data_IF_736204645696
#
_entry.id   IF_736204645696
#
_cell.length_a   1.000
_cell.length_b   1.000
_cell.length_c   1.000
_cell.angle_alpha   90.00
_cell.angle_beta   90.00
_cell.angle_gamma   90.00
#
_symmetry.space_group_name_H-M   'P 1'
#
loop_
_entity.id
_entity.type
_entity.pdbx_description
1 polymer ?
#
# COMPACT_ATOMS: atom_id res chain seq x y z
N UNK A 1 -7.05 -23.91 -30.23
CA UNK A 1 -6.63 -22.73 -29.74
C UNK A 1 -7.67 -22.06 -29.07
N UNK A 2 -8.38 -21.58 -27.96
CA UNK A 2 -9.21 -20.75 -27.70
C UNK A 2 -8.75 -19.50 -27.74
N UNK A 3 -9.33 -18.62 -28.70
CA UNK A 3 -9.56 -17.27 -29.14
C UNK A 3 -9.14 -16.47 -28.08
N UNK A 4 -8.33 -15.51 -27.99
CA UNK A 4 -7.61 -14.69 -27.21
C UNK A 4 -8.26 -13.32 -26.50
N UNK A 5 -9.35 -13.37 -27.19
CA UNK A 5 -10.75 -12.23 -26.91
C UNK A 5 -11.50 -13.33 -26.20
N UNK A 6 -11.98 -14.49 -25.90
CA UNK A 6 -12.64 -15.30 -25.08
C UNK A 6 -11.90 -15.26 -23.53
N UNK A 7 -10.50 -15.45 -23.88
CA UNK A 7 -10.04 -15.19 -22.05
C UNK A 7 -10.21 -13.98 -21.52
N UNK A 8 -9.73 -12.92 -22.67
CA UNK A 8 -9.88 -11.64 -22.09
C UNK A 8 -11.39 -11.11 -21.84
N UNK A 9 -12.70 -11.72 -21.87
CA UNK A 9 -14.28 -11.33 -21.77
C UNK A 9 -14.36 -12.11 -20.12
N UNK A 10 -13.86 -13.45 -19.84
CA UNK A 10 -13.87 -14.29 -18.95
C UNK A 10 -12.87 -13.54 -17.72
N UNK A 11 -12.28 -12.93 -17.72
CA UNK A 11 -11.21 -12.07 -17.19
C UNK A 11 -12.06 -11.05 -16.60
N UNK A 12 -12.34 -10.39 -17.34
CA UNK A 12 -13.16 -9.09 -17.18
C UNK A 12 -14.50 -9.13 -16.15
N UNK A 13 -15.17 -10.32 -16.70
CA UNK A 13 -16.25 -10.68 -16.11
C UNK A 13 -16.10 -11.12 -15.05
N UNK A 14 -15.10 -11.69 -14.80
CA UNK A 14 -14.54 -12.21 -12.70
C UNK A 14 -13.83 -10.72 -12.08
N UNK A 15 -13.67 -9.88 -12.82
CA UNK A 15 -13.05 -9.09 -12.34
C UNK A 15 -14.22 -8.18 -11.59
N UNK A 16 -15.26 -7.74 -12.66
CA UNK A 16 -15.96 -6.95 -12.56
C UNK A 16 -17.45 -7.74 -11.33
N UNK A 17 -17.22 -9.19 -11.16
CA UNK A 17 -17.71 -9.81 -10.31
C UNK A 17 -17.09 -9.40 -8.63
N UNK A 18 -15.75 -9.42 -8.53
CA UNK A 18 -14.80 -9.32 -7.30
C UNK A 18 -15.04 -8.23 -6.58
N UNK A 19 -14.90 -6.85 -8.03
CA UNK A 19 -15.63 -5.81 -7.18
C UNK A 19 -16.52 -5.16 -6.95
N UNK A 20 -17.82 -6.19 -7.46
CA UNK A 20 -19.27 -6.15 -7.11
C UNK A 20 -19.53 -6.71 -5.78
N UNK A 21 -18.79 -7.48 -5.52
CA UNK A 21 -18.60 -8.90 -4.34
C UNK A 21 -18.14 -7.74 -3.09
N UNK A 22 -16.49 -7.34 -3.34
CA UNK A 22 -16.56 -6.55 -2.57
C UNK A 22 -17.18 -5.00 -2.02
N UNK A 23 -17.61 -4.67 -3.10
CA UNK A 23 -18.59 -3.34 -2.73
C UNK A 23 -19.84 -3.35 -2.31
N UNK A 24 -20.37 -4.77 -2.93
CA UNK A 24 -21.39 -5.39 -1.54
C UNK A 24 -21.48 -5.19 -0.22
N UNK A 25 -20.02 -6.09 -0.20
CA UNK A 25 -19.37 -6.21 1.33
C UNK A 25 -19.33 -5.00 1.78
N UNK A 26 -18.15 -3.88 1.38
CA UNK A 26 -18.50 -2.92 2.23
C UNK A 26 -19.24 -1.90 2.60
N UNK A 27 -20.44 -2.31 1.71
CA UNK A 27 -21.97 -1.43 1.50
C UNK A 27 -22.58 -2.01 2.76
N UNK A 28 -22.86 -3.20 2.83
CA UNK A 28 -23.67 -4.00 3.93
C UNK A 28 -22.95 -3.78 4.83
N UNK A 29 -21.45 -3.89 5.30
CA UNK A 29 -20.71 -3.35 6.75
C UNK A 29 -21.04 -1.82 7.02
N UNK A 30 -20.79 -0.91 6.16
CA UNK A 30 -21.32 0.18 6.32
C UNK A 30 -22.77 0.59 7.21
N UNK A 31 -23.51 -0.24 6.59
CA UNK A 31 -25.05 -0.57 7.25
C UNK A 31 -25.28 -1.18 8.22
N UNK A 32 -24.93 -2.05 8.13
CA UNK A 32 -25.14 -3.29 9.66
C UNK A 32 -24.76 -2.30 10.88
N UNK A 33 -22.81 -1.92 10.49
CA UNK A 33 -22.55 -1.27 11.78
C UNK A 33 -22.77 0.33 11.96
N UNK A 34 -23.80 0.79 11.52
CA UNK A 34 -24.28 2.14 11.85
C UNK A 34 -22.72 3.15 11.27
N UNK A 35 -22.28 2.76 10.31
CA UNK A 35 -20.86 3.45 10.76
C UNK A 35 -20.86 5.14 9.80
N UNK A 36 -21.41 5.76 11.36
CA UNK A 36 -21.38 6.89 10.93
C UNK A 36 -20.17 7.72 10.20
N UNK A 37 -20.14 7.57 8.93
CA UNK A 37 -19.02 8.23 8.62
C UNK A 37 -17.76 8.58 9.92
N UNK A 38 -16.73 7.65 9.48
CA UNK A 38 -15.98 7.71 10.39
C UNK A 38 -15.47 8.69 10.59
N UNK A 39 -15.85 8.99 11.44
CA UNK A 39 -16.12 10.25 12.41
C UNK A 39 -14.73 11.19 12.38
N UNK A 40 -13.73 10.96 11.89
CA UNK A 40 -13.17 12.10 11.60
C UNK A 40 -12.63 12.41 9.82
N UNK A 41 -12.41 11.15 9.69
CA UNK A 41 -11.53 11.52 8.02
C UNK A 41 -12.97 12.18 6.88
N UNK A 42 -14.09 11.57 6.90
CA UNK A 42 -15.33 11.55 6.18
C UNK A 42 -16.20 13.40 6.37
N UNK A 43 -16.35 13.58 7.74
CA UNK A 43 -16.76 14.46 8.40
C UNK A 43 -15.59 15.79 7.82
N UNK A 44 -14.42 15.29 7.97
CA UNK A 44 -13.26 16.35 7.76
C UNK A 44 -13.28 17.05 6.52
N UNK A 45 -13.30 15.96 5.17
CA UNK A 45 -13.72 16.13 3.99
C UNK A 45 -15.15 17.04 3.73
N UNK A 46 -16.38 16.33 4.21
CA UNK A 46 -17.16 16.87 4.07
C UNK A 46 -17.33 18.59 4.42
N UNK A 47 -16.69 18.32 5.32
CA UNK A 47 -16.32 20.32 6.05
C UNK A 47 -15.71 21.31 5.13
N UNK A 48 -14.10 20.50 4.74
CA UNK A 48 -13.28 21.05 3.90
C UNK A 48 -14.20 21.68 2.58
N UNK A 49 -14.89 20.69 1.55
CA UNK A 49 -15.57 20.70 0.59
C UNK A 49 -16.68 21.98 0.96
N UNK A 50 -17.27 22.24 2.16
CA UNK A 50 -18.66 23.12 2.65
C UNK A 50 -17.59 24.67 2.97
N UNK A 51 -16.33 24.63 3.24
CA UNK A 51 -15.12 25.70 3.28
C UNK A 51 -15.32 26.03 1.74
N UNK A 52 -15.00 25.45 1.05
CA UNK A 52 -14.31 25.83 -0.38
C UNK A 52 -15.04 26.12 -1.03
N UNK A 53 -16.90 25.42 -1.00
CA UNK A 53 -17.88 26.45 -1.59
C UNK A 53 -18.20 27.38 -1.09
N UNK A 54 -17.51 28.02 0.24
CA UNK A 54 -17.94 29.28 1.22
C UNK A 54 -16.59 30.39 0.25
N UNK A 55 -15.70 30.13 -0.08
CA UNK A 55 -14.26 30.25 -0.85
C UNK A 55 -13.13 30.39 0.35
N UNK A 56 -13.23 29.93 1.67
CA UNK A 56 -12.45 30.28 2.32
C UNK A 56 -11.11 29.05 2.28
N UNK A 57 -11.17 28.15 1.84
CA UNK A 57 -9.83 27.64 2.19
C UNK A 57 -9.21 26.41 0.97
N UNK A 58 -8.23 26.02 0.93
CA UNK A 58 -8.02 24.97 -0.06
C UNK A 58 -7.73 23.67 1.09
N UNK A 59 -8.03 22.71 0.59
CA UNK A 59 -7.83 21.06 1.18
C UNK A 59 -6.76 20.93 1.68
N UNK A 60 -6.21 20.42 2.88
CA UNK A 60 -4.35 20.20 2.94
C UNK A 60 -3.87 19.09 2.06
N UNK A 61 -4.49 18.17 1.89
CA UNK A 61 -3.67 16.94 1.14
C UNK A 61 -4.37 15.92 0.24
N UNK A 62 -5.40 16.51 -0.04
CA UNK A 62 -6.58 15.41 -1.48
C UNK A 62 -7.32 17.01 -2.23
N UNK A 63 -6.89 17.62 -2.84
CA UNK A 63 -7.40 18.60 -3.73
C UNK A 63 -8.34 18.20 -4.35
N UNK A 64 -8.28 16.93 -5.70
CA UNK A 64 -8.85 16.33 -6.56
C UNK A 64 -10.20 15.62 -5.75
N UNK A 65 -10.06 14.78 -4.93
CA UNK A 65 -11.20 14.21 -3.92
C UNK A 65 -12.01 15.05 -3.43
N UNK A 66 -11.73 16.40 -2.87
CA UNK A 66 -12.72 17.00 -2.52
C UNK A 66 -13.48 18.06 -3.47
N UNK A 67 -12.27 18.01 -4.72
CA UNK A 67 -13.33 18.59 -5.95
C UNK A 67 -13.83 17.73 -6.67
N UNK A 68 -13.97 16.87 -6.76
CA UNK A 68 -14.74 15.41 -6.90
C UNK A 68 -16.21 15.04 -6.32
N UNK A 69 -16.01 15.75 -4.83
CA UNK A 69 -17.12 15.54 -3.93
C UNK A 69 -17.98 16.54 -4.28
N UNK A 70 -17.24 17.63 -4.53
CA UNK A 70 -18.42 19.47 -4.94
C UNK A 70 -18.88 18.88 -6.02
N UNK A 71 -18.15 18.38 -7.05
CA UNK A 71 -18.96 18.33 -8.09
C UNK A 71 -19.61 17.56 -8.31
N UNK A 72 -19.53 15.99 -7.69
CA UNK A 72 -21.12 15.54 -7.69
C UNK A 72 -21.80 16.05 -6.83
N UNK A 73 -21.85 16.18 -5.92
CA UNK A 73 -22.73 17.26 -4.91
C UNK A 73 -23.46 18.21 -5.77
N UNK A 74 -22.65 19.06 -6.87
CA UNK A 74 -23.58 19.92 -7.56
C UNK A 74 -23.83 19.04 -8.44
N UNK A 75 -23.66 18.04 -9.68
CA UNK A 75 -24.55 17.34 -10.86
C UNK A 75 -26.01 16.88 -10.18
N UNK A 76 -25.47 16.31 -8.84
CA UNK A 76 -26.55 15.55 -8.17
C UNK A 76 -28.02 16.14 -7.30
N UNK A 77 -27.47 17.51 -7.12
CA UNK A 77 -28.43 18.56 -6.48
C UNK A 77 -28.48 17.87 -4.77
N UNK A 78 -27.24 16.96 -4.54
CA UNK A 78 -27.45 16.32 -3.43
C UNK A 78 -26.51 17.20 -2.17
N UNK A 79 -26.75 17.16 -1.13
CA UNK A 79 -25.41 17.71 -0.24
C UNK A 79 -24.38 16.67 -0.01
N UNK A 80 -22.89 17.29 0.45
CA UNK A 80 -21.66 16.50 0.08
C UNK A 80 -21.80 15.28 1.57
N UNK A 81 -22.84 15.36 1.97
CA UNK A 81 -22.87 14.29 3.16
C UNK A 81 -24.10 12.83 3.00
N UNK A 82 -24.50 13.63 1.52
CA UNK A 82 -25.57 12.45 0.76
C UNK A 82 -24.71 12.11 -0.11
N UNK A 83 -23.42 12.53 -1.09
CA UNK A 83 -22.78 12.04 -1.98
C UNK A 83 -21.40 11.16 -1.47
N UNK A 84 -21.07 11.53 -0.08
CA UNK A 84 -19.71 10.95 0.54
C UNK A 84 -20.09 9.28 0.64
N UNK A 85 -20.93 8.43 0.66
CA UNK A 85 -21.39 7.09 0.75
C UNK A 85 -21.59 6.55 -0.42
N UNK A 86 -21.88 7.17 -1.60
CA UNK A 86 -21.60 6.79 -2.99
C UNK A 86 -20.32 6.90 -3.63
N UNK A 87 -19.38 7.82 -2.99
CA UNK A 87 -18.03 7.77 -3.34
C UNK A 87 -17.19 6.99 -2.74
N UNK A 88 -17.42 6.46 -1.52
CA UNK A 88 -16.97 5.27 -1.13
C UNK A 88 -17.18 3.93 -2.14
N UNK A 89 -17.95 4.13 -2.53
CA UNK A 89 -18.70 2.88 -2.98
C UNK A 89 -17.97 2.76 -4.34
N UNK A 90 -18.33 4.04 -5.13
CA UNK A 90 -17.65 3.72 -6.31
C UNK A 90 -15.81 3.82 -6.12
N UNK A 91 -15.23 4.45 -5.42
CA UNK A 91 -13.67 3.79 -5.13
C UNK A 91 -13.80 2.50 -4.88
N UNK A 92 -13.95 1.46 -3.86
CA UNK A 92 -14.43 0.24 -4.06
C UNK A 92 -14.28 0.01 -5.21
N UNK A 93 -14.77 -0.25 -6.18
CA UNK A 93 -14.70 -0.60 -7.81
C UNK A 93 -13.72 -0.34 -8.32
N UNK A 94 -13.30 0.88 -8.14
CA UNK A 94 -12.09 1.98 -8.73
C UNK A 94 -10.89 0.92 -8.19
N UNK A 95 -11.26 0.52 -6.76
CA UNK A 95 -9.51 -0.24 -5.90
C UNK A 95 -9.74 -1.61 -5.89
N UNK A 96 -10.75 -2.57 -6.03
CA UNK A 96 -10.35 -3.55 -6.57
C UNK A 96 -10.57 -4.13 -8.11
N UNK A 97 -11.00 -3.32 -8.83
CA UNK A 97 -11.12 -3.12 -10.19
C UNK A 97 -9.87 -2.96 -10.55
N UNK A 98 -8.98 -1.78 -10.15
CA UNK A 98 -7.17 -1.48 -10.54
C UNK A 98 -6.29 -2.03 -9.86
N UNK A 99 -6.64 -2.99 -8.81
CA UNK A 99 -5.63 -4.07 -8.32
C UNK A 99 -5.84 -5.56 -9.12
N UNK A 100 -6.91 -5.58 -9.23
CA UNK A 100 -7.46 -6.85 -10.06
C UNK A 100 -6.45 -6.85 -11.69
N UNK A 101 -6.56 -5.55 -12.09
CA UNK A 101 -5.61 -5.56 -13.24
C UNK A 101 -4.17 -5.24 -13.24
N UNK A 102 -3.46 -4.55 -12.25
CA UNK A 102 -2.13 -4.29 -11.74
C UNK A 102 -2.03 -5.86 -11.41
N UNK A 103 -2.45 -6.22 -10.80
CA UNK A 103 -2.15 -8.08 -10.44
C UNK A 103 -2.07 -8.89 -12.07
N UNK A 104 -3.15 -8.50 -12.74
CA UNK A 104 -3.74 -8.69 -14.21
C UNK A 104 -1.95 -8.67 -14.79
N UNK A 105 -1.61 -7.65 -14.71
CA UNK A 105 -0.10 -6.75 -15.52
C UNK A 105 0.72 -7.42 -14.67
N UNK A 106 0.80 -7.72 -13.44
CA UNK A 106 2.32 -8.56 -12.87
C UNK A 106 2.26 -10.04 -13.24
N UNK A 107 1.60 -10.52 -14.33
CA UNK A 107 1.05 -11.62 -14.90
C UNK A 107 0.59 -13.13 -13.91
N UNK A 108 -0.39 -11.97 -12.75
CA UNK A 108 -0.61 -13.53 -12.09
C UNK A 108 -2.10 -14.23 -12.75
N UNK A 109 -1.98 -15.54 -12.79
CA UNK A 109 -3.24 -15.82 -13.48
C UNK A 109 -4.42 -16.26 -12.28
N UNK A 110 -4.28 -16.21 -11.17
CA UNK A 110 -5.50 -16.71 -10.22
C UNK A 110 -5.39 -15.14 -9.04
N UNK A 111 -6.57 -14.54 -8.82
CA UNK A 111 -7.09 -13.43 -8.18
C UNK A 111 -6.80 -13.66 -6.80
N UNK A 112 -7.93 -15.31 -6.38
CA UNK A 112 -8.80 -15.13 -5.36
C UNK A 112 -7.70 -15.36 -4.13
N UNK A 113 -6.52 -15.73 -3.97
CA UNK A 113 -5.49 -16.61 -2.81
C UNK A 113 -4.83 -14.80 -2.38
N UNK A 114 -5.00 -13.92 -3.64
CA UNK A 114 -4.65 -12.62 -3.34
C UNK A 114 -5.29 -11.80 -2.41
N UNK A 115 -6.65 -11.74 -3.30
CA UNK A 115 -7.59 -11.34 -2.35
C UNK A 115 -8.17 -11.61 -1.19
N UNK A 116 -7.80 -13.20 -1.28
CA UNK A 116 -7.98 -13.51 0.35
C UNK A 116 -7.27 -13.35 1.37
N UNK A 117 -5.92 -13.01 0.95
CA UNK A 117 -4.68 -12.70 1.82
C UNK A 117 -4.74 -10.66 1.86
N UNK A 118 -5.13 -10.19 0.86
CA UNK A 118 -5.47 -8.92 1.25
C UNK A 118 -6.61 -8.53 2.33
N UNK A 119 -7.55 -9.26 2.23
CA UNK A 119 -9.01 -9.51 3.32
C UNK A 119 -8.42 -9.93 4.63
N UNK A 120 -7.61 -10.38 4.81
CA UNK A 120 -6.38 -10.55 6.30
C UNK A 120 -6.22 -9.07 6.76
N UNK A 121 -6.24 -7.97 6.03
CA UNK A 121 -5.45 -6.76 6.67
C UNK A 121 -6.37 -6.04 6.89
N UNK A 122 -6.27 -5.34 7.71
CA UNK A 122 -6.77 -3.95 8.61
C UNK A 122 -6.93 -2.72 7.52
N UNK A 123 -5.13 -3.08 6.94
CA UNK A 123 -5.22 -1.82 6.09
C UNK A 123 -5.68 -1.75 4.61
N UNK A 124 -6.38 -2.91 4.41
CA UNK A 124 -6.68 -3.24 3.05
C UNK A 124 -8.55 -2.66 3.06
N UNK A 125 -9.02 -3.16 4.31
CA UNK A 125 -10.33 -2.74 4.56
C UNK A 125 -10.53 -0.85 5.29
N UNK A 126 -9.68 -0.76 5.73
CA UNK A 126 -9.48 0.77 6.17
C UNK A 126 -9.89 1.81 4.77
N UNK A 127 -9.29 1.73 4.01
CA UNK A 127 -9.18 2.64 2.81
C UNK A 127 -10.85 2.38 1.86
N UNK A 128 -11.15 0.71 2.43
CA UNK A 128 -12.76 0.33 1.97
C UNK A 128 -13.33 0.89 2.33
N UNK A 129 -13.63 1.01 3.74
CA UNK A 129 -14.66 1.68 4.34
C UNK A 129 -14.71 2.99 4.31
N UNK A 130 -13.84 3.39 4.80
CA UNK A 130 -13.88 4.60 4.52
C UNK A 130 -13.70 6.08 2.92
N UNK A 131 -14.35 6.64 2.82
CA UNK A 131 -14.54 7.55 1.33
C UNK A 131 -13.42 8.56 1.58
N UNK A 132 -12.13 8.88 1.56
CA UNK A 132 -10.98 9.57 1.38
C UNK A 132 -9.83 9.61 0.22
N UNK A 133 -9.20 10.75 0.04
CA UNK A 133 -8.16 10.34 -0.71
C UNK A 133 -6.63 9.74 -0.86
N UNK A 134 -6.54 9.07 0.33
CA UNK A 134 -5.53 7.47 0.41
C UNK A 134 -5.71 6.43 -0.15
N UNK A 135 -7.63 6.53 -0.43
CA UNK A 135 -8.17 5.17 -1.02
C UNK A 135 -7.78 5.52 -2.77
N UNK A 136 -7.54 6.47 -3.28
CA UNK A 136 -7.54 6.43 -4.47
C UNK A 136 -5.68 6.75 -4.59
N UNK A 137 -5.17 7.28 -3.91
CA UNK A 137 -3.47 7.52 -3.73
C UNK A 137 -2.96 6.21 -3.42
N UNK A 138 -3.45 4.89 -3.03
CA UNK A 138 -2.66 3.86 -2.58
C UNK A 138 -3.13 2.88 -3.71
N UNK A 139 -4.41 3.05 -5.13
CA UNK A 139 -4.07 2.29 -5.90
C UNK A 139 -3.45 2.86 -6.89
N UNK A 140 -3.15 4.39 -7.11
CA UNK A 140 -2.56 4.96 -7.72
C UNK A 140 -1.03 4.97 -7.97
N UNK A 141 -0.46 5.23 -6.88
CA UNK A 141 1.12 3.89 -6.12
C UNK A 141 1.24 2.38 -6.70
N UNK A 142 0.32 1.62 -6.25
CA UNK A 142 0.51 0.61 -7.09
C UNK A 142 0.36 0.37 -8.66
N UNK A 143 -0.32 1.07 -9.26
CA UNK A 143 -0.45 0.83 -10.69
C UNK A 143 0.32 2.03 -11.51
N UNK A 144 0.89 2.96 -10.26
CA UNK A 144 2.16 3.80 -10.86
C UNK A 144 3.18 3.45 -11.04
N UNK A 145 3.77 2.58 -9.61
CA UNK A 145 5.10 1.84 -9.74
C UNK A 145 4.96 0.60 -10.94
N UNK A 146 3.68 -0.32 -11.23
CA UNK A 146 4.02 -1.29 -12.21
C UNK A 146 3.93 -0.57 -13.66
N UNK A 147 3.44 0.78 -13.63
CA UNK A 147 3.69 1.03 -15.09
C UNK A 147 5.33 1.42 -15.40
N UNK A 148 5.43 2.62 -14.62
CA UNK A 148 6.89 3.02 -14.21
C UNK A 148 7.89 1.67 -14.69
N UNK A 149 8.15 0.58 -13.54
CA UNK A 149 8.35 -0.51 -14.19
C UNK A 149 8.27 -1.31 -15.53
N UNK A 150 7.21 -0.90 -16.65
CA UNK A 150 7.15 -1.65 -17.50
C UNK A 150 7.62 -0.96 -18.45
N UNK A 151 7.49 0.52 -17.99
CA UNK A 151 8.43 1.84 -19.09
C UNK A 151 10.03 1.26 -19.06
N UNK A 152 10.38 1.01 -17.96
CA UNK A 152 11.65 0.07 -17.41
C UNK A 152 11.92 -0.73 -18.45
N UNK A 153 11.21 -1.50 -18.54
CA UNK A 153 11.69 -2.84 -19.37
C UNK A 153 10.74 -2.70 -20.48
N UNK A 154 11.03 -1.75 -21.69
CA UNK A 154 10.32 -1.61 -22.62
C UNK A 154 8.80 -2.17 -23.18
N UNK A 155 7.95 -2.52 -21.93
CA UNK A 155 7.07 -3.39 -22.06
C UNK A 155 5.75 -2.41 -22.14
N UNK A 156 6.08 -1.33 -22.82
CA UNK A 156 4.94 -0.31 -22.46
C UNK A 156 5.16 0.89 -20.82
N UNK A 157 4.04 1.09 -20.55
CA UNK A 157 3.91 1.92 -19.32
C UNK A 157 3.86 3.67 -19.30
N UNK A 158 3.06 4.08 -20.50
CA UNK A 158 3.08 5.64 -20.61
C UNK A 158 1.86 5.78 -19.58
N UNK A 159 1.19 5.09 -19.21
CA UNK A 159 0.51 5.42 -18.03
C UNK A 159 1.09 5.93 -16.74
N UNK A 160 2.36 5.86 -16.24
CA UNK A 160 3.18 6.31 -15.40
C UNK A 160 3.14 7.77 -15.56
N UNK A 161 2.96 8.58 -17.07
CA UNK A 161 3.42 9.83 -17.46
C UNK A 161 1.94 10.50 -16.69
N UNK A 162 0.79 9.66 -16.88
CA UNK A 162 -0.52 10.43 -16.15
C UNK A 162 -0.48 10.31 -14.60
N UNK A 163 -0.27 8.92 -14.43
CA UNK A 163 -0.49 8.66 -13.39
C UNK A 163 0.22 9.40 -12.13
N UNK A 164 1.28 9.87 -12.10
CA UNK A 164 2.23 10.96 -11.10
C UNK A 164 1.90 11.99 -11.02
N UNK A 165 1.59 12.63 -12.07
CA UNK A 165 0.76 14.16 -11.79
C UNK A 165 -0.58 14.12 -11.04
N UNK A 166 -1.33 13.30 -11.40
CA UNK A 166 -2.67 12.66 -11.04
C UNK A 166 -2.54 12.40 -9.42
N UNK A 167 -1.66 11.93 -8.64
CA UNK A 167 -1.30 11.32 -7.51
C UNK A 167 -1.20 12.51 -7.06
N UNK A 168 -0.19 13.53 -7.16
CA UNK A 168 0.04 14.71 -6.75
C UNK A 168 -0.98 15.39 -6.25
N UNK A 169 -2.44 15.96 -7.45
CA UNK A 169 -3.49 16.54 -6.90
C UNK A 169 -4.47 15.30 -5.94
N UNK A 170 -4.20 14.11 -5.78
CA UNK A 170 -4.93 13.38 -5.38
C UNK A 170 -5.04 13.24 -3.77
N UNK A 171 -3.20 13.18 -3.30
CA UNK A 171 -3.15 12.93 -2.10
C UNK A 171 -1.32 12.62 -1.87
N UNK A 172 -1.11 14.26 -0.84
CA UNK A 172 0.49 14.29 -1.46
C UNK A 172 0.90 13.45 -0.86
N UNK A 173 0.79 12.25 0.55
CA UNK A 173 1.92 10.82 0.95
C UNK A 173 1.78 10.31 -0.03
N UNK A 174 0.64 9.65 -0.85
CA UNK A 174 0.57 8.96 -2.34
C UNK A 174 1.84 9.55 -2.77
N UNK A 175 1.78 10.80 -3.42
CA UNK A 175 2.69 11.21 -4.50
C UNK A 175 4.26 11.08 -3.88
N UNK A 176 4.62 11.77 -2.73
CA UNK A 176 5.65 11.08 -2.17
C UNK A 176 5.92 9.60 -2.02
N UNK A 177 5.65 8.88 -1.53
CA UNK A 177 5.81 7.58 -2.04
C UNK A 177 6.14 6.90 -3.51
N UNK A 178 4.65 7.17 -4.23
CA UNK A 178 5.01 6.95 -5.90
C UNK A 178 6.42 7.34 -6.40
N UNK A 179 7.32 8.41 -5.84
CA UNK A 179 8.28 9.38 -6.45
C UNK A 179 9.22 8.42 -6.00
N UNK A 180 9.35 8.25 -4.46
CA UNK A 180 10.43 7.45 -3.96
C UNK A 180 10.58 5.91 -4.14
N UNK A 181 9.60 5.17 -4.50
CA UNK A 181 9.37 3.92 -5.04
C UNK A 181 10.01 4.03 -6.95
N UNK A 182 9.16 4.71 -7.36
CA UNK A 182 9.65 5.21 -8.57
C UNK A 182 11.42 5.28 -8.64
N UNK A 183 12.19 6.38 -7.99
CA UNK A 183 13.51 6.16 -8.09
C UNK A 183 14.29 5.05 -7.54
N UNK A 184 13.86 4.27 -6.35
CA UNK A 184 14.34 3.22 -6.10
C UNK A 184 14.68 1.90 -7.30
N UNK A 185 13.30 2.21 -8.35
CA UNK A 185 13.15 0.85 -9.09
C UNK A 185 14.32 1.53 -10.16
N UNK A 186 14.30 3.35 -10.54
CA UNK A 186 15.22 3.57 -11.12
C UNK A 186 17.00 3.44 -10.93
N UNK A 187 17.29 4.06 -9.87
CA UNK A 187 18.13 3.35 -9.30
C UNK A 187 18.71 2.02 -8.99
N UNK A 188 18.00 1.51 -9.01
CA UNK A 188 18.64 -0.19 -9.05
C UNK A 188 18.11 -0.88 -10.31
N UNK A 189 17.54 -0.63 -11.32
CA UNK A 189 17.10 -1.01 -12.22
C UNK A 189 18.52 -0.49 -13.33
N UNK A 190 18.99 0.78 -13.39
CA UNK A 190 20.02 1.62 -14.03
C UNK A 190 21.62 0.68 -13.48
N UNK A 191 21.51 0.77 -12.31
CA UNK A 191 22.94 -0.11 -11.38
C UNK A 191 23.18 -1.45 -11.89
N UNK A 192 21.93 -2.28 -11.76
CA UNK A 192 21.35 -3.79 -12.07
C UNK A 192 22.51 -3.51 -13.56
N UNK A 193 21.54 -3.19 -14.76
CA UNK A 193 22.28 -2.98 -16.08
C UNK A 193 23.51 -2.60 -16.28
N UNK A 194 23.75 -1.92 -15.42
CA UNK A 194 24.98 -1.08 -15.90
C UNK A 194 24.63 0.36 -16.99
N UNK A 195 23.49 0.17 -17.08
CA UNK A 195 23.29 1.44 -18.20
C UNK A 195 22.10 2.56 -18.19
N UNK A 196 22.73 3.61 -17.99
CA UNK A 196 21.58 4.61 -18.02
C UNK A 196 20.89 4.91 -19.48
N UNK A 197 19.59 5.00 -19.72
CA UNK A 197 18.76 5.69 -20.66
C UNK A 197 17.86 5.98 -20.58
N UNK A 198 17.67 7.40 -21.66
CA UNK A 198 17.21 8.08 -21.34
C UNK A 198 15.49 7.75 -20.76
N UNK A 199 15.13 6.13 -20.28
CA UNK A 199 13.66 6.49 -20.09
C UNK A 199 14.17 6.45 -18.18
N UNK A 200 14.93 6.38 -17.85
CA UNK A 200 15.90 5.99 -16.64
C UNK A 200 15.55 7.71 -16.44
N UNK A 201 16.23 8.51 -17.13
CA UNK A 201 16.37 10.26 -17.12
C UNK A 201 14.37 10.66 -17.12
N UNK A 202 13.90 9.80 -17.98
CA UNK A 202 12.69 10.73 -18.35
C UNK A 202 11.59 10.65 -16.90
N UNK A 203 11.72 9.50 -16.13
CA UNK A 203 11.06 9.23 -14.95
C UNK A 203 11.61 9.94 -14.13
N UNK A 204 12.81 10.15 -13.70
CA UNK A 204 13.55 10.84 -12.68
C UNK A 204 13.46 12.16 -12.85
N UNK A 205 13.30 12.73 -13.70
CA UNK A 205 12.67 14.34 -14.55
C UNK A 205 11.56 14.38 -14.32
N UNK A 206 10.94 13.21 -14.12
CA UNK A 206 9.35 13.53 -14.34
C UNK A 206 8.52 14.11 -12.67
N UNK A 207 9.45 12.88 -11.69
CA UNK A 207 9.71 12.99 -10.46
C UNK A 207 9.83 13.95 -9.91
N UNK A 208 11.11 14.67 -10.46
CA UNK A 208 11.19 15.90 -10.01
C UNK A 208 10.32 16.85 -10.38
N UNK A 209 10.01 17.45 -11.24
CA UNK A 209 8.91 17.96 -12.25
C UNK A 209 7.52 18.14 -11.36
N UNK A 210 7.35 16.66 -10.86
CA UNK A 210 5.60 16.35 -10.31
C UNK A 210 5.93 17.55 -8.97
N UNK A 211 6.87 17.67 -8.13
CA UNK A 211 7.11 19.06 -7.31
C UNK A 211 6.70 20.13 -8.14
N UNK A 212 6.71 20.75 -8.58
CA UNK A 212 6.53 21.69 -9.36
C UNK A 212 5.35 22.48 -8.54
N UNK A 213 4.14 21.62 -8.26
CA UNK A 213 2.95 21.23 -8.03
C UNK A 213 3.05 22.13 -6.37
N UNK A 214 3.74 21.63 -6.01
CA UNK A 214 3.72 22.02 -4.35
C UNK A 214 4.42 23.68 -4.33
N UNK A 215 5.43 23.78 -5.19
CA UNK A 215 5.84 25.06 -5.28
C UNK A 215 5.18 26.22 -6.17
N UNK A 216 3.96 26.04 -6.54
CA UNK A 216 3.37 26.56 -7.14
C UNK A 216 2.72 28.39 -6.28
N UNK A 217 2.94 29.08 -7.01
CA UNK A 217 2.53 30.26 -5.72
C UNK A 217 1.21 30.47 -6.09
N UNK A 218 0.44 30.32 -4.56
CA UNK A 218 -1.55 30.37 -4.53
C UNK A 218 -1.83 29.44 -5.33
N UNK A 219 -0.91 28.00 -5.52
CA UNK A 219 -1.42 26.82 -5.14
C UNK A 219 -1.98 25.87 -3.84
N UNK A 220 -2.92 24.87 -4.58
CA UNK A 220 -3.60 24.27 -3.68
C UNK A 220 -2.66 23.46 -2.30
N UNK A 221 -1.41 23.93 -2.64
CA UNK A 221 -0.39 23.14 -1.50
C UNK A 221 0.22 24.28 -0.47
N UNK A 222 0.28 25.61 -1.30
CA UNK A 222 1.50 26.67 -0.69
C UNK A 222 1.07 26.46 0.98
N UNK A 223 0.19 26.79 1.67
CA UNK A 223 -0.55 27.10 2.78
C UNK A 223 -0.23 25.78 3.67
N UNK A 224 -0.33 24.40 3.03
CA UNK A 224 0.15 23.12 3.33
C UNK A 224 1.49 22.87 3.74
N UNK A 225 2.02 23.12 3.05
CA UNK A 225 3.81 23.18 3.02
C UNK A 225 4.46 24.49 4.13
N UNK A 226 3.68 25.57 4.48
CA UNK A 226 4.00 26.51 5.41
C UNK A 226 3.39 25.61 6.96
N UNK A 227 2.68 25.07 6.70
CA UNK A 227 1.93 24.56 8.28
C UNK A 227 2.50 23.43 8.93
N UNK A 228 3.44 22.52 7.39
CA UNK A 228 3.68 21.29 7.62
C UNK A 228 5.41 21.56 8.37
N UNK A 229 5.96 22.80 7.52
CA UNK A 229 7.10 23.14 7.62
C UNK A 229 6.94 23.72 9.47
N UNK A 230 6.32 24.70 9.46
CA UNK A 230 6.00 25.04 11.27
C UNK A 230 5.59 23.96 12.13
N UNK A 231 5.08 23.31 12.35
CA UNK A 231 4.13 21.88 12.89
C UNK A 231 5.16 20.60 13.04
N UNK A 232 5.87 20.60 12.08
CA UNK A 232 6.64 19.24 11.88
C UNK A 232 8.25 19.12 11.60
N UNK A 233 8.40 20.32 11.00
CA UNK A 233 9.59 20.19 10.41
C UNK A 233 10.55 21.52 10.59
N UNK A 234 10.47 22.28 12.18
CA UNK A 234 10.61 23.55 12.74
C UNK A 234 12.23 22.57 13.28
N UNK A 235 11.99 21.73 14.00
CA UNK A 235 12.49 20.63 15.00
C UNK A 235 13.37 19.46 14.28
N UNK A 236 13.43 19.61 12.66
CA UNK A 236 13.41 18.33 12.56
C UNK A 236 14.76 18.74 12.04
N UNK A 237 16.20 17.53 12.74
CA UNK A 237 17.14 17.56 11.75
C UNK A 237 17.03 16.28 10.66
N UNK A 238 16.16 16.98 9.92
CA UNK A 238 16.64 16.45 8.62
C UNK A 238 17.57 16.71 7.72
N UNK A 239 18.36 17.51 8.55
CA UNK A 239 20.21 17.69 8.30
C UNK A 239 20.61 16.50 7.84
N UNK A 240 21.53 16.82 6.74
CA UNK A 240 22.18 16.07 6.09
C UNK A 240 22.58 14.87 6.15
N UNK A 241 22.70 14.20 7.72
CA UNK A 241 22.83 12.92 8.09
C UNK A 241 21.32 11.75 7.66
N UNK A 242 20.32 12.31 7.99
CA UNK A 242 19.30 11.55 7.70
C UNK A 242 19.18 11.41 5.82
N UNK A 243 19.58 12.42 4.88
CA UNK A 243 19.67 12.29 3.55
C UNK A 243 20.81 11.41 3.44
N UNK A 244 22.00 11.50 4.31
CA UNK A 244 22.96 10.60 3.92
C UNK A 244 23.11 9.26 4.03
N UNK A 245 22.09 8.59 5.23
CA UNK A 245 21.71 7.52 5.33
C UNK A 245 20.59 6.86 4.44
N UNK A 246 19.69 7.52 3.63
CA UNK A 246 18.97 7.57 3.33
C UNK A 246 19.85 6.78 1.05
N UNK A 247 20.56 8.07 1.18
CA UNK A 247 21.18 7.59 -0.08
C UNK A 247 22.39 6.15 0.14
N UNK A 248 22.80 6.49 1.51
CA UNK A 248 23.40 4.93 1.55
C UNK A 248 22.99 3.63 1.71
N UNK A 249 21.55 3.56 2.57
CA UNK A 249 20.43 2.61 2.12
C UNK A 249 20.15 2.48 1.00
N UNK A 250 19.78 3.26 -0.25
CA UNK A 250 19.28 3.42 -1.38
C UNK A 250 20.22 2.53 -2.28
N UNK A 251 21.73 2.89 -1.69
CA UNK A 251 22.78 2.48 -2.48
C UNK A 251 23.54 1.26 -2.31
N UNK A 252 23.02 1.05 -0.69
CA UNK A 252 23.18 -0.53 -0.25
C UNK A 252 22.30 -1.66 -1.02
N UNK A 253 20.95 -0.95 -1.25
CA UNK A 253 19.98 -2.02 -1.82
C UNK A 253 20.02 -2.02 -3.38
N UNK A 254 20.43 -0.57 -3.61
CA UNK A 254 20.68 -1.18 -5.03
C UNK A 254 22.25 -1.96 -5.75
N UNK A 255 23.06 -1.83 -4.80
CA UNK A 255 24.34 -2.91 -4.49
C UNK A 255 23.80 -4.29 -4.22
N UNK A 256 23.11 -4.63 -3.37
CA UNK A 256 22.67 -5.88 -2.94
C UNK A 256 21.73 -6.22 -4.28
N UNK A 257 20.82 -5.38 -4.93
CA UNK A 257 20.00 -5.91 -6.04
C UNK A 257 20.92 -6.29 -7.68
N UNK A 258 21.87 -5.10 -7.51
CA UNK A 258 23.11 -5.59 -8.72
C UNK A 258 23.45 -7.35 -8.30
N UNK A 259 24.32 -7.67 -7.22
CA UNK A 259 24.33 -8.90 -7.12
C UNK A 259 23.86 -9.90 -7.47
N UNK A 260 21.93 -9.49 -6.65
CA UNK A 260 20.74 -10.55 -7.29
C UNK A 260 20.65 -10.81 -8.55
N UNK A 261 20.96 -9.72 -9.36
CA UNK A 261 20.40 -9.45 -10.85
C UNK A 261 21.43 -10.85 -11.77
N UNK A 262 22.77 -10.49 -11.21
CA UNK A 262 23.79 -11.44 -11.69
C UNK A 262 23.85 -12.49 -11.55
N UNK A 263 23.11 -13.27 -10.57
CA UNK A 263 23.05 -14.64 -10.03
C UNK A 263 23.49 -14.90 -8.70
N UNK A 264 24.51 -14.09 -8.43
CA UNK A 264 25.34 -14.13 -7.10
C UNK A 264 24.61 -14.11 -5.65
N UNK A 265 23.74 -14.27 -5.76
CA UNK A 265 22.84 -14.36 -4.60
C UNK A 265 22.00 -15.67 -3.86
N UNK A 266 23.12 -16.28 -4.38
CA UNK A 266 22.35 -17.98 -4.42
C UNK A 266 22.10 -18.47 -3.02
N UNK A 267 23.33 -17.71 -2.06
CA UNK A 267 23.45 -18.48 -0.95
C UNK A 267 22.13 -17.51 -0.03
N UNK A 268 21.42 -16.57 0.21
CA UNK A 268 20.57 -16.08 0.69
C UNK A 268 19.10 -16.87 0.64
N UNK A 269 18.96 -16.74 -0.91
CA UNK A 269 17.70 -17.48 -1.40
C UNK A 269 18.02 -19.46 -1.02
N UNK A 270 18.75 -19.65 -1.02
CA UNK A 270 19.03 -21.41 -1.03
C UNK A 270 18.97 -21.49 0.49
N UNK A 271 19.46 -20.39 1.63
CA UNK A 271 19.23 -20.91 2.97
C UNK A 271 17.79 -20.53 3.43
N UNK A 272 17.19 -19.40 3.04
CA UNK A 272 15.92 -19.02 3.05
C UNK A 272 15.17 -20.42 2.88
N UNK A 273 14.96 -20.79 1.80
CA UNK A 273 14.51 -22.53 0.79
C UNK A 273 14.61 -23.28 1.80
N UNK A 274 15.64 -23.39 2.25
CA UNK A 274 16.01 -24.89 3.36
C UNK A 274 15.44 -24.37 4.37
N UNK A 275 15.34 -23.34 5.09
CA UNK A 275 14.78 -22.91 6.33
C UNK A 275 13.25 -23.11 5.70
N UNK A 276 12.63 -22.77 4.25
CA UNK A 276 11.47 -23.09 4.48
C UNK A 276 11.00 -24.38 3.84
N UNK A 277 11.66 -25.55 3.38
CA UNK A 277 11.60 -26.74 3.31
C UNK A 277 10.53 -27.57 4.20
N UNK A 278 10.90 -26.84 5.99
CA UNK A 278 10.36 -27.68 6.64
C UNK A 278 9.17 -26.65 6.82
N UNK A 279 7.61 -27.88 6.64
CA UNK A 279 6.30 -27.07 7.26
C UNK A 279 6.70 -26.81 9.45
N UNK A 280 7.22 -27.41 9.75
CA UNK A 280 7.61 -27.02 11.21
C UNK A 280 8.25 -25.80 11.25
N UNK A 281 9.31 -25.90 10.22
CA UNK A 281 10.11 -24.66 10.58
C UNK A 281 9.53 -23.49 10.64
N UNK A 282 8.76 -23.66 8.88
CA UNK A 282 7.67 -22.29 8.72
C UNK A 282 6.86 -21.25 9.49
N UNK A 283 6.00 -22.58 10.37
CA UNK A 283 5.24 -22.26 11.17
C UNK A 283 6.06 -21.72 12.55
N UNK A 284 7.35 -21.82 12.96
CA UNK A 284 8.12 -21.24 13.99
C UNK A 284 8.73 -20.10 13.40
N UNK A 285 8.44 -19.61 12.16
CA UNK A 285 9.22 -18.86 11.19
C UNK A 285 7.98 -17.64 11.79
N UNK A 286 6.86 -17.77 11.44
CA UNK A 286 5.80 -17.37 11.48
C UNK A 286 5.20 -16.83 12.66
N UNK A 287 5.46 -17.64 13.48
CA UNK A 287 5.10 -16.94 15.18
C UNK A 287 6.43 -16.08 15.64
N UNK A 288 7.97 -16.57 15.29
CA UNK A 288 8.93 -15.75 15.36
C UNK A 288 8.99 -14.37 15.01
N UNK A 289 8.40 -14.45 13.36
CA UNK A 289 8.53 -13.07 12.98
C UNK A 289 6.98 -12.23 13.20
N UNK A 290 6.11 -13.02 13.82
CA UNK A 290 4.90 -12.50 14.21
C UNK A 290 5.54 -11.25 15.94
N UNK A 291 6.21 -12.61 17.07
CA UNK A 291 7.04 -11.85 17.89
C UNK A 291 7.68 -10.58 17.70
N UNK A 292 8.42 -10.87 17.25
CA UNK A 292 9.75 -9.63 16.95
C UNK A 292 8.61 -8.43 16.23
N UNK A 293 7.66 -8.25 14.76
CA UNK A 293 6.97 -7.61 14.51
C UNK A 293 6.09 -6.68 15.91
N UNK A 294 5.82 -7.69 16.72
CA UNK A 294 5.13 -7.29 18.20
C UNK A 294 6.03 -6.65 19.15
N UNK A 295 6.93 -7.30 18.91
CA UNK A 295 8.40 -6.72 19.80
C UNK A 295 8.53 -5.08 19.57
N UNK A 296 9.02 -5.11 18.12
CA UNK A 296 9.45 -3.55 18.00
C UNK A 296 8.29 -3.06 18.25
N UNK A 297 7.28 -3.56 17.48
CA UNK A 297 6.30 -2.43 17.84
C UNK A 297 6.02 -1.96 19.38
N UNK A 298 5.78 -2.55 19.89
CA UNK A 298 6.12 -2.59 21.31
C UNK A 298 7.23 -1.80 22.37
N UNK A 299 8.49 -1.89 21.39
CA UNK A 299 9.20 -1.23 22.29
C UNK A 299 9.92 0.12 21.33
N UNK A 300 9.52 0.28 19.51
CA UNK A 300 10.28 0.90 18.91
C UNK A 300 8.92 2.53 19.15
N UNK A 301 7.51 1.93 19.20
CA UNK A 301 6.58 2.64 19.25
C UNK A 301 6.55 3.62 20.25
N UNK A 302 6.39 4.73 21.14
CA UNK A 302 6.18 5.70 22.05
C UNK A 302 5.01 5.20 22.78
N UNK A 303 4.69 5.61 23.53
CA UNK A 303 3.53 5.18 24.70
C UNK A 303 2.18 5.57 24.30
N UNK A 304 2.09 7.16 23.23
CA UNK A 304 1.23 7.70 22.83
C UNK A 304 0.60 6.94 21.45
N UNK A 305 1.51 6.01 20.97
CA UNK A 305 1.32 4.74 20.14
C UNK A 305 -0.06 3.99 20.37
N UNK A 306 -0.11 3.69 21.71
CA UNK A 306 -0.82 3.03 22.26
C UNK A 306 -2.41 3.82 22.97
N UNK A 307 -2.82 5.15 22.88
CA UNK A 307 -3.74 5.58 22.85
C UNK A 307 -4.84 5.51 22.40
N UNK A 308 -4.61 5.10 20.65
CA UNK A 308 -5.73 4.85 20.23
C UNK A 308 -6.17 3.88 20.46
N UNK A 309 -5.68 2.38 21.00
CA UNK A 309 -5.91 1.23 21.72
C UNK A 309 -6.41 1.08 23.01
N UNK A 310 -6.87 2.59 23.51
CA UNK A 310 -6.71 2.53 24.94
C UNK A 310 -5.88 2.24 26.23
N UNK A 311 -4.73 2.37 25.26
CA UNK A 311 -3.46 2.15 26.15
C UNK A 311 -2.89 0.56 26.45
N UNK A 312 -3.40 -0.12 25.68
CA UNK A 312 -3.72 -1.48 26.07
C UNK A 312 -2.92 -2.28 24.37
N UNK A 313 -1.42 -2.71 24.87
CA UNK A 313 -1.12 -3.66 24.18
C UNK A 313 -1.72 -4.88 23.29
N UNK A 314 -2.12 -5.35 24.59
CA UNK A 314 -3.33 -6.45 23.61
C UNK A 314 -4.48 -6.60 23.02
N UNK A 315 -5.14 -4.57 23.10
CA UNK A 315 -6.59 -5.00 22.32
C UNK A 315 -5.33 -4.76 20.42
N UNK A 316 -3.93 -3.57 20.57
CA UNK A 316 -3.37 -4.09 19.54
C UNK A 316 -2.97 -4.97 18.77
N UNK A 317 -2.51 -6.12 19.54
CA UNK A 317 -2.24 -7.23 19.00
C UNK A 317 -3.07 -7.64 18.09
N UNK A 318 -4.53 -7.67 19.07
CA UNK A 318 -5.66 -8.71 18.16
C UNK A 318 -6.49 -7.74 17.43
N UNK A 319 -5.98 -6.47 16.96
CA UNK A 319 -6.39 -5.48 16.04
C UNK A 319 -5.46 -5.90 14.62
N UNK A 320 -4.09 -5.97 15.37
CA UNK A 320 -3.13 -6.55 14.48
C UNK A 320 -3.24 -7.50 13.76
N UNK A 321 -3.47 -8.74 13.79
CA UNK A 321 -3.36 -9.97 14.15
C UNK A 321 -3.85 -10.57 12.68
N UNK A 322 -4.45 -9.85 11.91
CA UNK A 322 -4.63 -10.37 10.53
C UNK A 322 -3.38 -9.82 9.71
N UNK A 323 -3.04 -8.43 10.03
CA UNK A 323 -1.54 -8.24 9.45
C UNK A 323 -0.88 -9.20 9.67
N UNK A 324 -0.37 -9.49 10.82
CA UNK A 324 0.68 -10.64 11.12
C UNK A 324 0.61 -11.68 10.67
N UNK A 325 -0.70 -12.44 10.55
CA UNK A 325 -0.77 -13.58 9.66
C UNK A 325 -0.51 -13.29 8.25
N UNK A 326 -1.03 -12.06 8.01
CA UNK A 326 -0.08 -12.03 6.15
C UNK A 326 1.42 -11.40 6.19
N UNK A 327 1.87 -11.09 7.38
CA UNK A 327 3.12 -10.69 7.00
C UNK A 327 4.39 -12.46 7.42
N UNK A 328 3.07 -13.16 8.11
CA UNK A 328 4.35 -14.98 8.18
C UNK A 328 3.53 -15.09 6.95
N UNK A 329 2.39 -14.96 5.91
CA UNK A 329 2.62 -15.47 4.82
C UNK A 329 3.49 -14.99 4.05
N UNK A 330 3.77 -13.70 3.91
CA UNK A 330 4.84 -12.46 3.09
C UNK A 330 5.99 -13.40 3.20
N UNK A 331 6.74 -13.49 4.78
CA UNK A 331 7.85 -14.47 4.44
C UNK A 331 8.22 -15.42 4.15
N UNK A 332 7.08 -16.56 3.80
CA UNK A 332 6.67 -17.95 3.28
C UNK A 332 6.82 -17.75 2.25
N UNK A 333 5.84 -16.83 1.31
CA UNK A 333 5.66 -16.63 0.23
C UNK A 333 7.29 -16.11 -0.44
N UNK A 334 7.57 -14.89 0.11
CA UNK A 334 9.15 -14.44 -0.45
C UNK A 334 10.40 -15.20 -0.73
N UNK A 335 10.38 -16.60 0.42
CA UNK A 335 10.75 -17.44 0.52
C UNK A 335 11.23 -18.52 -0.57
N UNK A 336 9.60 -19.04 -1.02
CA UNK A 336 9.38 -19.80 -2.04
C UNK A 336 9.57 -18.81 -3.53
N UNK A 337 9.19 -17.85 -3.18
CA UNK A 337 9.78 -17.17 -4.75
C UNK A 337 10.67 -16.71 -4.86
N UNK A 338 11.52 -16.60 -4.02
CA UNK A 338 13.20 -16.30 -4.13
C UNK A 338 14.00 -17.83 -4.57
N UNK A 339 13.05 -19.22 -4.44
CA UNK A 339 13.31 -20.13 -4.61
C UNK A 339 13.43 -20.34 -5.54
N UNK A 340 11.89 -20.63 -6.34
CA UNK A 340 11.18 -20.49 -7.92
C UNK A 340 12.00 -19.80 -8.66
N UNK A 341 12.63 -18.47 -8.06
CA UNK A 341 13.79 -17.91 -9.17
C UNK A 341 14.47 -18.51 -9.56
N UNK A 342 15.28 -19.09 -8.46
CA UNK A 342 16.52 -19.75 -8.48
C UNK A 342 16.49 -20.68 -9.64
N UNK A 343 14.94 -21.72 -9.83
CA UNK A 343 14.61 -22.90 -10.26
C UNK A 343 14.23 -22.30 -11.49
N UNK A 344 14.31 -20.74 -11.89
CA UNK A 344 13.75 -20.49 -13.21
C UNK A 344 11.69 -20.95 -13.76
N UNK A 345 11.35 -21.37 -12.10
CA UNK A 345 9.98 -21.46 -12.23
C UNK A 345 9.17 -19.97 -12.30
N UNK A 346 9.82 -18.92 -12.02
CA UNK A 346 8.97 -17.39 -12.03
C UNK A 346 9.60 -16.76 -13.02
N UNK A 347 8.94 -15.96 -13.45
CA UNK A 347 9.67 -14.51 -14.61
C UNK A 347 10.46 -13.81 -13.92
N UNK A 348 11.78 -13.65 -13.89
CA UNK A 348 13.15 -13.10 -13.20
C UNK A 348 12.38 -11.56 -13.00
N UNK A 349 11.94 -10.98 -14.16
CA UNK A 349 11.30 -9.57 -14.10
C UNK A 349 10.90 -9.12 -13.09
N UNK A 350 9.56 -9.83 -12.55
CA UNK A 350 8.58 -9.98 -11.66
C UNK A 350 9.27 -10.35 -10.35
N UNK A 351 10.27 -11.02 -10.09
CA UNK A 351 10.88 -11.23 -8.86
C UNK A 351 11.35 -10.04 -8.06
N UNK A 352 11.92 -9.51 -9.30
CA UNK A 352 12.89 -8.19 -9.75
C UNK A 352 12.32 -7.20 -8.81
N UNK A 353 11.22 -6.74 -9.32
CA UNK A 353 10.20 -5.67 -9.24
C UNK A 353 9.57 -5.84 -7.71
N UNK A 354 9.48 -6.91 -7.36
CA UNK A 354 8.79 -7.17 -6.19
C UNK A 354 10.09 -6.94 -5.18
N UNK A 355 10.85 -7.08 -4.94
CA UNK A 355 11.73 -7.26 -4.29
C UNK A 355 12.43 -5.97 -4.31
N UNK A 356 12.56 -5.42 -5.36
CA UNK A 356 13.23 -3.89 -5.44
C UNK A 356 11.93 -2.80 -4.72
N UNK A 357 10.73 -3.27 -4.94
CA UNK A 357 9.40 -2.40 -4.22
C UNK A 357 9.44 -2.63 -2.65
N UNK A 358 9.26 -4.00 -2.57
CA UNK A 358 9.05 -4.45 -0.82
C UNK A 358 10.35 -4.36 -0.17
N UNK A 359 11.55 -3.79 -0.68
CA UNK A 359 12.87 -3.58 -0.37
C UNK A 359 12.84 -1.83 0.06
N UNK A 360 11.89 -1.04 -0.84
CA UNK A 360 11.46 0.38 -0.65
C UNK A 360 10.47 0.21 0.08
N UNK A 361 9.69 -0.17 0.18
CA UNK A 361 8.44 -0.04 1.12
C UNK A 361 9.28 -0.35 2.81
N UNK A 362 9.95 -1.41 2.61
CA UNK A 362 10.45 -1.91 3.91
C UNK A 362 11.46 -0.38 4.30
N UNK A 363 11.95 0.00 3.62
CA UNK A 363 12.96 1.42 3.95
C UNK A 363 11.76 2.39 4.33
N UNK A 364 10.85 2.71 3.45
CA UNK A 364 10.65 3.46 4.02
C UNK A 364 9.61 3.02 5.51
N UNK A 365 9.15 2.22 5.81
CA UNK A 365 8.58 1.43 6.96
C UNK A 365 9.65 2.20 8.37
N UNK A 366 11.07 1.65 7.82
CA UNK A 366 11.58 2.05 8.80
C UNK A 366 12.23 3.63 8.79
N UNK A 367 12.07 4.50 7.84
CA UNK A 367 12.22 5.94 7.97
C UNK A 367 10.80 6.29 8.88
N UNK A 368 9.87 5.99 8.68
CA UNK A 368 8.36 6.23 9.38
C UNK A 368 8.56 6.02 10.39
N UNK A 369 8.75 4.78 11.01
CA UNK A 369 9.27 4.25 12.64
C UNK A 369 10.18 5.38 13.54
N UNK A 370 11.36 5.38 12.65
CA UNK A 370 12.28 6.49 12.91
C UNK A 370 11.67 7.79 13.09
N UNK A 371 10.93 8.43 12.28
CA UNK A 371 9.94 9.40 12.22
C UNK A 371 9.22 9.45 13.45
N UNK A 372 8.37 8.55 13.43
CA UNK A 372 7.10 8.37 14.42
C UNK A 372 7.80 8.19 15.85
N UNK A 373 8.86 7.78 16.19
CA UNK A 373 9.59 7.63 17.10
C UNK A 373 9.99 9.33 17.87
N UNK A 374 10.83 10.04 16.64
CA UNK A 374 11.07 11.00 16.73
C UNK A 374 9.74 12.57 16.76
N UNK A 375 8.80 11.89 16.00
CA UNK A 375 7.70 13.29 16.42
C UNK A 375 6.56 12.86 16.95
N UNK A 376 6.89 11.62 17.97
CA UNK A 376 5.60 10.95 18.54
C UNK A 376 4.53 10.63 18.30
N UNK A 377 4.62 10.61 16.95
CA UNK A 377 3.44 10.17 15.76
C UNK A 377 3.82 9.31 15.43
N UNK A 378 2.87 8.08 15.69
CA UNK A 378 2.24 6.45 15.00
C UNK A 378 1.79 6.58 13.75
N UNK A 379 1.13 7.56 13.10
CA UNK A 379 0.37 7.37 11.58
C UNK A 379 1.39 7.35 10.93
N UNK A 380 2.55 8.05 10.65
CA UNK A 380 3.34 8.37 9.84
C UNK A 380 3.58 6.44 9.39
N UNK A 381 3.93 5.40 10.59
CA UNK A 381 4.63 4.16 10.21
C UNK A 381 3.23 3.45 9.37
N UNK A 382 2.18 3.44 9.90
CA UNK A 382 0.68 2.77 9.73
C UNK A 382 0.40 3.26 8.42
N UNK A 383 0.68 4.88 8.11
CA UNK A 383 0.64 4.93 6.93
C UNK A 383 1.10 4.63 5.47
N UNK A 384 2.37 4.70 6.21
CA UNK A 384 3.57 3.88 4.78
C UNK A 384 3.31 2.50 4.83
N UNK A 385 2.98 1.90 5.69
CA UNK A 385 2.45 0.15 5.35
C UNK A 385 1.46 0.05 4.67
N UNK A 386 0.27 0.96 4.65
CA UNK A 386 -0.63 0.63 4.00
C UNK A 386 -0.48 0.40 2.39
N UNK A 387 0.57 0.98 2.19
CA UNK A 387 1.37 1.35 0.56
C UNK A 387 1.86 -0.22 0.11
N UNK A 388 2.63 -0.45 0.77
CA UNK A 388 3.15 -2.13 0.96
C UNK A 388 2.55 -2.92 0.69
N UNK A 389 1.18 -3.04 1.32
CA UNK A 389 0.20 -4.46 1.15
C UNK A 389 -0.25 -4.47 -0.12
N UNK A 390 -0.32 -4.19 -0.95
CA UNK A 390 -0.74 -4.37 -2.35
C UNK A 390 0.56 -4.79 -2.87
N UNK A 391 1.72 -4.85 -3.00
CA UNK A 391 2.39 -4.97 -3.26
C UNK A 391 3.26 -6.53 -2.69
N UNK A 392 3.21 -6.76 -1.43
CA UNK A 392 2.91 -7.69 -0.47
C UNK A 392 2.05 -8.93 -0.60
N UNK A 393 0.71 -8.97 -1.25
CA UNK A 393 -0.10 -9.96 -0.94
C UNK A 393 -0.25 -10.90 -2.33
N UNK A 394 0.61 -10.45 -3.10
CA UNK A 394 1.04 -11.62 -4.03
C UNK A 394 1.67 -12.60 -3.50
N UNK A 395 3.05 -12.09 -3.47
CA UNK A 395 4.13 -13.58 -2.81
C UNK A 395 2.79 -13.89 -1.39
N UNK A 396 2.56 -13.06 -0.34
CA UNK A 396 1.96 -13.42 1.02
C UNK A 396 1.12 -14.58 0.41
N UNK A 397 0.02 -14.54 -0.69
CA UNK A 397 -1.08 -15.61 -1.61
C UNK A 397 -0.43 -17.07 -1.89
N UNK A 398 1.17 -17.06 -2.21
CA UNK A 398 1.87 -17.89 -2.08
C UNK A 398 2.19 -18.72 -0.84
N UNK A 399 2.18 -17.73 -0.29
CA UNK A 399 2.83 -18.42 1.10
C UNK A 399 1.56 -18.99 2.06
N UNK A 400 0.55 -18.26 1.90
CA UNK A 400 -0.66 -18.56 2.43
C UNK A 400 -1.01 -20.32 2.17
N UNK A 401 -1.26 -20.44 0.20
CA UNK A 401 -1.20 -21.50 -0.45
C UNK A 401 -0.52 -22.57 0.27
N UNK A 402 1.14 -22.34 0.01
CA UNK A 402 2.09 -23.42 0.66
C UNK A 402 1.10 -23.67 2.33
N UNK A 403 1.69 -23.13 3.21
CA UNK A 403 1.11 -23.23 4.49
C UNK A 403 -0.12 -24.34 5.18
N UNK A 404 -1.34 -23.72 4.01
CA UNK A 404 -2.20 -24.45 4.06
C UNK A 404 -2.95 -25.71 3.02
N UNK A 405 -1.79 -26.16 2.05
CA UNK A 405 -2.22 -26.84 0.90
C UNK A 405 -2.37 -28.03 1.67
N UNK A 406 -2.11 -28.96 3.12
CA UNK A 406 -2.59 -29.89 3.50
C UNK A 406 -3.42 -29.76 4.49
N UNK A 407 -4.07 -28.51 4.73
CA UNK A 407 -5.56 -28.53 5.52
C UNK A 407 -6.83 -28.31 4.61
N UNK A 408 -7.76 -29.21 5.10
CA UNK A 408 -9.04 -29.28 4.79
C UNK A 408 -9.57 -28.32 4.97
N UNK A 409 -10.61 -28.15 3.76
CA UNK A 409 -11.18 -26.59 3.28
C UNK A 409 -11.88 -25.89 4.40
N UNK A 410 -12.39 -26.54 5.27
CA UNK A 410 -12.78 -25.77 6.52
C UNK A 410 -12.25 -25.31 7.20
N UNK A 411 -10.76 -26.09 7.97
CA UNK A 411 -10.06 -25.11 8.64
C UNK A 411 -8.99 -23.66 7.73
N UNK A 412 -9.02 -24.02 6.49
CA UNK A 412 -8.42 -22.62 5.44
C UNK A 412 -9.76 -21.93 5.65
N UNK A 413 -10.82 -22.01 5.37
CA UNK A 413 -11.94 -21.38 5.73
C UNK A 413 -12.03 -20.61 6.67
N UNK A 414 -11.62 -21.11 8.20
CA UNK A 414 -12.03 -20.79 9.57
C UNK A 414 -10.66 -19.58 9.70
N UNK A 415 -9.41 -19.98 9.54
CA UNK A 415 -8.06 -19.04 9.54
C UNK A 415 -8.67 -17.54 8.76
N UNK A 416 -9.00 -17.97 7.29
CA UNK A 416 -9.56 -16.46 6.46
C UNK A 416 -10.70 -16.13 7.46
N UNK A 417 -11.40 -16.25 7.32
CA UNK A 417 -12.71 -16.28 8.25
C UNK A 417 -12.57 -15.16 9.59
N UNK A 418 -11.41 -15.85 10.53
CA UNK A 418 -11.14 -15.46 11.49
C UNK A 418 -10.04 -14.06 11.63
N UNK A 419 -9.50 -14.33 10.45
CA UNK A 419 -8.05 -13.13 10.15
C UNK A 419 -8.60 -11.91 9.43
N UNK A 420 -10.28 -12.19 8.44
CA UNK A 420 -10.74 -11.34 7.99
C UNK A 420 -12.09 -10.48 8.76
N UNK A 421 -12.62 -11.56 9.37
CA UNK A 421 -13.23 -10.87 10.45
C UNK A 421 -12.56 -9.45 12.06
N UNK A 422 -11.23 -10.47 12.76
CA UNK A 422 -10.52 -9.38 13.48
C UNK A 422 -9.81 -7.68 12.33
N UNK A 423 -9.69 -8.22 11.52
CA UNK A 423 -9.71 -7.21 10.72
C UNK A 423 -10.59 -6.20 10.29
N UNK A 424 -11.76 -6.48 9.82
CA UNK A 424 -12.68 -6.14 9.78
C UNK A 424 -13.43 -5.28 11.21
N UNK A 425 -13.13 -5.85 12.36
CA UNK A 425 -13.18 -5.36 13.50
C UNK A 425 -12.44 -4.17 14.41
N UNK A 426 -10.61 -4.39 13.37
CA UNK A 426 -9.96 -3.21 13.91
C UNK A 426 -10.04 -2.14 12.95
N UNK A 427 -11.01 -2.13 12.27
CA UNK A 427 -11.30 -1.31 11.35
C UNK A 427 -12.40 -0.42 11.74
N UNK A 428 -13.62 -1.32 12.02
CA UNK A 428 -14.46 -0.56 12.54
C UNK A 428 -14.68 -0.33 14.21
N UNK A 429 -14.18 -0.97 14.60
CA UNK A 429 -14.14 -0.42 16.42
C UNK A 429 -12.97 0.53 16.98
N UNK A 430 -12.05 1.39 16.44
CA UNK A 430 -11.35 2.40 16.25
C UNK A 430 -12.07 3.55 16.51
N UNK A 431 -13.51 3.77 16.15
CA UNK A 431 -14.39 4.55 16.59
C UNK A 431 -14.85 4.99 17.65
N UNK A 432 -14.50 3.90 18.46
CA UNK A 432 -15.15 3.84 19.73
C UNK A 432 -14.01 3.80 20.53
N UNK A 433 -12.47 3.66 19.98
CA UNK A 433 -11.33 3.68 20.65
C UNK A 433 -10.31 5.01 20.60
N UNK A 434 -10.71 5.71 19.45
CA UNK A 434 -10.41 6.86 19.10
C UNK A 434 -10.94 8.34 19.44
N UNK A 435 -11.81 8.14 20.10
CA UNK A 435 -12.28 9.53 20.64
C UNK A 435 -13.20 10.06 19.88
N UNK A 436 -13.87 9.27 18.52
CA UNK A 436 -14.59 9.93 17.72
C UNK A 436 -15.92 9.90 18.16
#
# INVERSE_FOLDING_TARGET
>A
MPLPYLALRTRVVSLLAWAALFALLACAMRMLLNYPLCVNDEKNWIGIAQQLDQGVAWPVSGPAFVNTLRQAAWVTGSSHAEVMPWMGVCGVFIVVGGLSWGYYRLGLKTLVPVFATLALSSYFWAPLLEARPQQWGQLAVFLGTISAWRWLQHRGGLAFFVALPAVAFTHILSHAVLVFLCLVLVATHGIAQRRWSLRHLAIALLCIASFAVYAWPGGPYTDMLRDLRQAHFQHWPLSLPASLALLVAVAAMAWASRRWWHGDIRWPAAALAGLLRHQRAAGWSLCIAALLVLTMQAYLLPPAAWAPYGGSWIRFIVFQSGNLLLAGFLLVGAGRWLGGFHHQRIDPGMARFLVCVLGGVALLGLLAVAASWWLLDTNWMLRVLNYGIFFAAAPAALGMEHVTRHWPRWRRGLLLGAGMAASVLAVVRPPMLLGC
#
